data_IF_658226337967
#
_entry.id   IF_658226337967
#
_cell.length_a   1.000
_cell.length_b   1.000
_cell.length_c   1.000
_cell.angle_alpha   90.00
_cell.angle_beta   90.00
_cell.angle_gamma   90.00
#
_symmetry.space_group_name_H-M   'P 1'
#
loop_
_entity.id
_entity.type
_entity.pdbx_description
1 polymer ?
#
# COMPACT_ATOMS: atom_id res chain seq x y z
N UNK A 1 -0.19 26.58 13.82
CA UNK A 1 0.51 26.71 13.21
C UNK A 1 0.21 25.80 12.29
N UNK A 2 0.74 24.44 12.75
CA UNK A 2 0.91 23.32 11.93
C UNK A 2 0.19 22.10 11.69
N UNK A 3 -1.41 22.49 12.38
CA UNK A 3 -2.31 21.71 12.32
C UNK A 3 -3.35 21.94 11.68
N UNK A 4 -2.97 23.05 10.21
CA UNK A 4 -3.84 22.86 9.19
C UNK A 4 -3.52 22.44 8.37
N UNK A 5 -4.18 21.28 7.69
CA UNK A 5 -3.43 20.66 5.94
C UNK A 5 -4.24 21.86 5.22
N UNK A 6 -3.55 22.12 4.14
CA UNK A 6 -3.77 22.85 3.15
C UNK A 6 -4.13 22.23 2.44
N UNK A 7 -6.01 21.87 1.99
CA UNK A 7 -6.31 20.94 1.09
C UNK A 7 -5.86 21.67 -0.36
N UNK A 8 -5.09 21.08 -0.93
CA UNK A 8 -4.69 21.98 -2.47
C UNK A 8 -5.28 21.69 -3.68
N UNK A 9 -6.57 20.65 -3.22
CA UNK A 9 -7.67 20.17 -4.67
C UNK A 9 -8.57 20.03 -4.29
N UNK A 10 -8.91 21.06 -5.09
CA UNK A 10 -10.68 21.09 -5.81
C UNK A 10 -10.92 20.15 -6.46
N UNK A 11 -11.03 18.60 -6.64
CA UNK A 11 -11.03 18.16 -7.67
C UNK A 11 -11.66 16.43 -6.75
N UNK A 12 -12.70 16.13 -8.04
CA UNK A 12 -13.88 15.47 -8.07
C UNK A 12 -13.16 13.61 -7.81
N UNK A 13 -12.02 13.57 -7.85
CA UNK A 13 -11.37 12.52 -7.46
C UNK A 13 -10.94 12.09 -6.21
N UNK A 14 -11.42 11.11 -5.66
CA UNK A 14 -11.18 10.62 -4.14
C UNK A 14 -9.98 10.49 -4.12
N UNK A 15 -9.61 9.72 -5.33
CA UNK A 15 -7.71 9.46 -5.51
C UNK A 15 -6.88 10.28 -5.01
N UNK A 16 -7.34 11.54 -5.18
CA UNK A 16 -5.62 12.48 -5.28
C UNK A 16 -5.77 13.07 -4.04
N UNK A 17 -7.08 13.06 -3.18
CA UNK A 17 -6.96 13.35 -1.86
C UNK A 17 -6.13 12.15 -1.07
N UNK A 18 -6.20 10.91 -1.46
CA UNK A 18 -5.06 10.07 -0.85
C UNK A 18 -3.98 10.33 -0.84
N UNK A 19 -3.06 11.29 -1.64
CA UNK A 19 -1.70 11.49 -2.25
C UNK A 19 -1.46 13.01 -1.58
N UNK A 20 -2.56 13.84 -1.34
CA UNK A 20 -1.99 15.27 -1.28
C UNK A 20 -2.58 15.56 0.00
N UNK A 21 -3.97 15.11 0.86
CA UNK A 21 -4.50 15.60 2.02
C UNK A 21 -4.05 14.21 2.87
N UNK A 22 -3.73 15.53 3.95
CA UNK A 22 -2.96 14.71 5.19
C UNK A 22 -2.15 13.50 5.53
N UNK A 23 -1.82 13.68 6.93
CA UNK A 23 -0.68 13.19 7.24
C UNK A 23 -0.26 11.43 7.23
N UNK A 24 0.53 10.91 6.16
CA UNK A 24 0.59 9.29 5.97
C UNK A 24 1.98 9.04 6.48
N UNK A 25 2.09 8.14 7.62
CA UNK A 25 3.30 7.28 8.16
C UNK A 25 3.66 6.38 6.50
N UNK A 26 4.97 6.42 6.48
CA UNK A 26 5.53 6.03 5.23
C UNK A 26 5.78 4.95 5.57
N UNK A 27 5.76 3.53 5.39
CA UNK A 27 6.01 2.61 5.06
C UNK A 27 6.12 1.36 4.21
N UNK A 28 7.10 0.50 4.18
CA UNK A 28 7.47 -0.92 3.25
C UNK A 28 6.81 -1.82 3.45
N UNK A 29 5.99 -2.59 3.09
CA UNK A 29 5.74 -3.90 3.24
C UNK A 29 7.09 -5.30 3.07
N UNK A 30 7.43 -4.90 1.98
CA UNK A 30 8.61 -5.75 1.34
C UNK A 30 9.43 -4.48 0.66
N UNK A 31 10.90 -4.73 0.48
CA UNK A 31 11.62 -4.15 -0.11
C UNK A 31 11.54 -4.57 -1.48
N UNK A 32 12.22 -4.30 -2.81
CA UNK A 32 11.62 -4.64 -4.04
C UNK A 32 10.59 -4.99 -4.40
N UNK A 33 10.54 -5.41 -5.86
CA UNK A 33 9.20 -5.69 -6.44
C UNK A 33 9.12 -7.30 -6.61
N UNK A 34 7.97 -7.99 -5.91
CA UNK A 34 7.95 -9.85 -6.49
C UNK A 34 7.69 -10.11 -7.49
N UNK A 35 7.32 -9.09 -8.34
CA UNK A 35 6.95 -9.52 -9.96
C UNK A 35 8.22 -9.12 -10.80
N UNK A 36 8.90 -8.32 -10.49
CA UNK A 36 10.27 -7.79 -11.61
C UNK A 36 9.99 -8.05 -12.92
N UNK A 37 9.55 -8.23 -13.64
CA UNK A 37 9.64 -8.62 -14.63
C UNK A 37 8.50 -7.32 -16.09
N UNK A 38 7.94 -6.39 -15.47
CA UNK A 38 7.61 -5.37 -15.69
C UNK A 38 8.96 -4.48 -17.44
N UNK A 39 8.57 -4.52 -18.68
CA UNK A 39 9.03 -4.44 -19.32
C UNK A 39 10.02 -2.70 -18.98
N UNK A 40 8.79 -1.98 -18.91
CA UNK A 40 9.02 -0.29 -18.62
C UNK A 40 9.53 -0.03 -17.37
N UNK A 41 9.63 -1.05 -16.11
CA UNK A 41 10.32 -1.00 -14.90
C UNK A 41 11.94 -0.76 -15.19
N UNK A 42 12.46 0.06 -14.49
CA UNK A 42 13.99 -0.50 -14.83
C UNK A 42 14.18 -1.61 -13.43
N UNK A 43 14.45 -2.77 -13.52
CA UNK A 43 14.64 -3.66 -12.54
C UNK A 43 16.42 -3.88 -12.05
N UNK A 44 16.67 -3.41 -13.06
CA UNK A 44 18.14 -3.44 -12.72
C UNK A 44 18.82 -2.10 -11.20
N UNK A 45 17.93 -1.69 -10.71
CA UNK A 45 18.07 -0.75 -9.58
C UNK A 45 17.83 -1.46 -8.52
N UNK A 46 18.79 -2.03 -7.54
CA UNK A 46 19.26 -2.86 -6.42
C UNK A 46 18.04 -2.54 -5.40
N UNK A 47 16.95 -1.73 -5.49
CA UNK A 47 15.48 -1.21 -4.33
C UNK A 47 14.44 -1.87 -5.53
N UNK A 48 14.31 -1.91 -6.52
CA UNK A 48 13.55 -3.24 -7.34
C UNK A 48 13.77 -4.29 -7.48
N UNK A 49 15.09 -5.00 -7.51
CA UNK A 49 15.97 -6.27 -8.05
C UNK A 49 15.65 -7.08 -6.99
N UNK A 50 15.94 -6.35 -6.28
CA UNK A 50 15.90 -7.39 -4.62
C UNK A 50 14.47 -7.60 -3.60
N UNK A 51 13.93 -8.12 -4.08
CA UNK A 51 12.56 -8.87 -2.99
C UNK A 51 12.60 -9.15 -1.85
N UNK A 52 12.87 -8.49 -0.76
CA UNK A 52 12.83 -9.20 0.20
C UNK A 52 11.31 -8.69 1.32
N UNK A 53 10.74 -9.70 2.13
CA UNK A 53 9.50 -9.34 2.34
C UNK A 53 9.64 -9.07 4.05
N UNK A 54 8.66 -8.31 4.66
CA UNK A 54 8.76 -8.09 6.25
C UNK A 54 8.13 -8.81 6.83
N UNK A 55 8.17 -9.65 7.70
CA UNK A 55 6.97 -10.12 8.01
C UNK A 55 5.95 -8.95 8.92
N UNK A 56 4.79 -9.84 8.57
CA UNK A 56 3.84 -8.99 9.46
C UNK A 56 4.04 -8.45 10.61
N UNK A 57 3.93 -9.22 11.44
CA UNK A 57 4.74 -8.85 12.59
C UNK A 57 5.22 -8.00 12.91
N UNK A 58 6.48 -7.52 12.81
CA UNK A 58 7.46 -6.79 12.48
C UNK A 58 7.03 -5.73 12.10
N UNK A 59 6.28 -5.75 10.96
CA UNK A 59 5.61 -4.21 10.29
C UNK A 59 4.41 -3.67 11.38
N UNK A 60 3.46 -4.18 11.68
CA UNK A 60 2.46 -3.76 12.99
C UNK A 60 3.27 -3.18 13.88
N UNK A 61 4.46 -3.87 14.20
CA UNK A 61 5.06 -3.82 15.83
C UNK A 61 5.46 -2.22 15.61
N UNK A 62 5.76 -1.79 14.22
CA UNK A 62 6.33 -0.43 13.41
C UNK A 62 5.41 0.51 13.89
N UNK A 63 4.00 -0.23 13.27
CA UNK A 63 2.92 0.32 13.23
C UNK A 63 2.94 1.05 14.60
N UNK A 64 2.41 0.39 15.60
CA UNK A 64 2.17 0.65 16.83
C UNK A 64 3.47 1.24 17.58
N UNK A 65 4.99 1.54 17.25
CA UNK A 65 5.90 2.26 17.39
C UNK A 65 5.23 3.93 17.03
N UNK A 66 5.27 3.64 16.17
CA UNK A 66 4.83 5.06 15.15
C UNK A 66 3.22 5.89 15.87
N UNK A 67 2.59 4.96 16.05
CA UNK A 67 1.08 5.47 16.64
C UNK A 67 1.67 6.08 17.92
N UNK A 68 2.57 5.53 18.90
CA UNK A 68 2.82 5.64 20.27
C UNK A 68 3.47 7.31 20.45
N UNK A 69 4.78 7.21 18.98
CA UNK A 69 5.15 8.61 19.00
C UNK A 69 4.60 9.47 18.66
N UNK A 70 3.89 9.06 17.39
CA UNK A 70 3.76 10.47 16.60
C UNK A 70 1.79 10.59 16.88
N UNK A 71 0.88 9.81 17.50
CA UNK A 71 -0.52 9.77 17.66
C UNK A 71 -1.20 10.19 15.93
N UNK A 72 -0.30 9.82 15.23
CA UNK A 72 -0.92 9.04 13.93
C UNK A 72 -1.11 8.14 13.25
N UNK A 73 -2.54 8.35 13.24
CA UNK A 73 -3.11 7.09 12.40
C UNK A 73 -3.24 6.72 11.25
N UNK A 74 -2.59 7.39 10.11
CA UNK A 74 -2.63 6.92 8.91
C UNK A 74 -1.23 6.63 7.80
N UNK A 75 -1.69 5.54 7.48
CA UNK A 75 0.01 4.71 6.99
C UNK A 75 -0.42 4.51 5.43
N UNK A 76 0.66 4.96 4.62
CA UNK A 76 0.66 4.37 3.08
C UNK A 76 1.86 4.06 3.08
N UNK A 77 1.61 2.61 2.40
CA UNK A 77 2.88 1.57 2.45
C UNK A 77 3.05 1.41 0.87
N UNK A 78 4.57 2.36 0.53
CA UNK A 78 4.91 2.95 -0.55
C UNK A 78 5.82 1.53 -1.35
N UNK A 79 5.65 0.25 -1.70
CA UNK A 79 5.96 -0.76 -2.40
C UNK A 79 5.49 -0.53 -3.77
N UNK A 80 6.36 -1.33 -4.70
CA UNK A 80 6.39 -0.73 -5.87
C UNK A 80 4.96 -1.77 -6.30
N UNK A 81 5.26 -2.85 -5.35
CA UNK A 81 3.44 -3.52 -5.70
C UNK A 81 3.63 -4.36 -4.08
N UNK A 82 2.82 -4.05 -3.21
CA UNK A 82 2.32 -4.59 -2.42
C UNK A 82 2.01 -6.29 -2.81
N UNK A 83 2.21 -7.35 -1.72
CA UNK A 83 1.85 -8.84 -1.96
C UNK A 83 0.72 -8.89 -1.64
N UNK A 84 -0.33 -9.56 -2.22
CA UNK A 84 -2.01 -9.59 -2.00
C UNK A 84 -1.68 -10.41 -0.02
N UNK A 85 -0.54 -11.62 -0.38
CA UNK A 85 -0.70 -12.92 0.88
C UNK A 85 0.06 -11.85 2.11
N UNK A 86 0.89 -10.97 1.51
CA UNK A 86 1.38 -10.15 2.75
C UNK A 86 0.54 -9.03 3.57
N UNK A 87 -0.22 -8.47 2.22
CA UNK A 87 -1.45 -7.37 2.91
C UNK A 87 -2.36 -8.16 3.91
N UNK A 88 -3.15 -9.76 3.46
CA UNK A 88 -3.59 -10.14 4.05
C UNK A 88 -3.56 -10.63 5.91
N UNK A 89 -1.55 -10.70 6.01
CA UNK A 89 -1.36 -11.29 7.37
C UNK A 89 -1.15 -9.37 7.56
N UNK A 90 -0.84 -8.90 7.41
CA UNK A 90 -0.42 -7.60 8.45
C UNK A 90 -2.42 -7.25 8.60
N UNK A 91 -3.28 -7.76 7.53
CA UNK A 91 -4.68 -6.88 8.00
C UNK A 91 -5.10 -7.90 9.22
N UNK A 92 -4.86 -9.05 9.20
CA UNK A 92 -5.26 -10.03 9.92
C UNK A 92 -4.78 -10.02 11.57
N UNK A 93 -3.14 -9.50 11.59
CA UNK A 93 -2.30 -8.68 12.91
C UNK A 93 -2.97 -7.46 12.82
N UNK A 94 -3.29 -6.76 12.46
CA UNK A 94 -3.79 -5.44 13.03
C UNK A 94 -4.97 -5.79 13.58
N UNK A 95 -6.33 -6.43 12.80
CA UNK A 95 -6.96 -6.85 13.56
C UNK A 95 -7.29 -7.58 15.08
N UNK A 96 -6.21 -8.55 15.00
CA UNK A 96 -5.80 -9.74 16.19
C UNK A 96 -5.30 -8.52 17.01
N UNK A 97 -4.52 -7.23 16.79
CA UNK A 97 -4.02 -6.34 17.59
C UNK A 97 -5.39 -5.17 18.30
N UNK A 98 -6.29 -5.22 17.64
CA UNK A 98 -7.23 -3.97 17.44
C UNK A 98 -7.21 -2.80 17.37
N UNK A 99 -5.71 -2.46 16.28
CA UNK A 99 -5.25 -1.58 16.11
C UNK A 99 -6.57 -0.05 14.94
N UNK A 100 -6.47 0.39 15.84
CA UNK A 100 -7.51 1.77 15.00
C UNK A 100 -6.49 2.43 14.22
N UNK A 101 -6.61 2.21 12.95
CA UNK A 101 -5.47 2.44 11.92
C UNK A 101 -6.44 2.94 10.59
N UNK A 102 -5.62 3.80 9.76
CA UNK A 102 -6.23 3.86 8.15
C UNK A 102 -4.97 3.75 7.21
N UNK A 103 -5.38 2.82 6.39
CA UNK A 103 -4.04 2.52 5.55
C UNK A 103 -4.48 2.61 3.82
N UNK A 104 -3.18 2.73 2.78
CA UNK A 104 -3.42 2.07 1.73
C UNK A 104 -2.22 2.23 1.32
N UNK A 105 -2.12 1.49 -0.08
CA UNK A 105 -1.15 0.79 -0.62
C UNK A 105 -1.10 1.02 -2.05
N UNK A 106 0.37 0.47 -2.73
CA UNK A 106 0.35 0.59 -4.08
C UNK A 106 -0.09 -1.19 -4.61
N UNK A 107 -0.38 -1.68 -5.46
CA UNK A 107 -0.84 -3.26 -6.14
C UNK A 107 -0.30 -3.29 -7.46
N UNK A 108 -0.29 -4.10 -7.81
CA UNK A 108 -0.21 -4.94 -8.97
C UNK A 108 -1.84 -5.84 -9.56
N UNK A 109 -2.59 -5.77 -10.28
CA UNK A 109 -3.47 -6.49 -10.74
C UNK A 109 -3.46 -7.95 -10.24
N UNK A 110 -4.01 -8.97 -9.97
CA UNK A 110 -3.93 -10.25 -10.13
C UNK A 110 -4.81 -11.43 -9.52
N UNK A 111 -4.88 -12.73 -9.79
CA UNK A 111 -5.96 -13.14 -9.52
C UNK A 111 -6.40 -13.56 -8.03
N UNK A 112 -5.43 -13.20 -7.24
CA UNK A 112 -5.45 -13.23 -5.66
C UNK A 112 -5.85 -12.07 -4.99
N UNK A 113 -6.40 -10.81 -5.37
CA UNK A 113 -7.33 -9.86 -5.22
C UNK A 113 -8.42 -10.11 -5.41
N UNK A 114 -9.26 -11.13 -4.58
CA UNK A 114 -10.76 -11.53 -4.26
C UNK A 114 -11.46 -10.73 -3.45
N UNK A 115 -12.56 -10.43 -3.69
CA UNK A 115 -13.95 -9.95 -2.81
C UNK A 115 -13.56 -10.03 -1.27
N UNK A 116 -12.70 -11.21 -0.95
CA UNK A 116 -12.96 -11.70 1.12
C UNK A 116 -11.63 -10.77 1.16
N UNK A 117 -10.66 -10.94 0.26
CA UNK A 117 -9.30 -10.47 0.28
C UNK A 117 -9.88 -8.73 0.71
N UNK A 118 -10.56 -8.52 0.06
CA UNK A 118 -10.88 -6.69 0.04
C UNK A 118 -11.86 -6.31 1.30
N UNK A 119 -12.69 -7.53 1.54
CA UNK A 119 -13.67 -7.35 2.66
C UNK A 119 -12.61 -7.04 3.74
N UNK A 120 -11.67 -8.08 3.73
CA UNK A 120 -10.51 -8.43 5.50
C UNK A 120 -9.75 -7.13 5.26
N UNK A 121 -9.25 -6.71 4.18
CA UNK A 121 -8.49 -5.02 3.81
C UNK A 121 -9.45 -4.27 4.62
N UNK A 122 -10.63 -4.26 4.00
CA UNK A 122 -11.36 -2.92 4.82
C UNK A 122 -11.69 -2.75 6.17
N UNK A 123 -11.65 -4.10 6.64
CA UNK A 123 -11.65 -4.20 8.07
C UNK A 123 -10.57 -3.96 8.71
N UNK A 124 -9.66 -4.48 8.22
CA UNK A 124 -8.40 -4.15 9.26
C UNK A 124 -8.31 -2.23 8.80
N UNK A 125 -9.14 -1.35 8.29
CA UNK A 125 -8.71 -0.18 8.32
C UNK A 125 -8.22 0.15 6.71
N UNK A 126 -8.47 -0.56 5.86
CA UNK A 126 -7.70 -0.57 4.41
C UNK A 126 -8.91 0.75 3.60
N UNK A 127 -8.49 1.94 3.61
CA UNK A 127 -9.51 2.68 2.67
C UNK A 127 -9.13 2.48 1.12
N UNK A 128 -8.03 2.17 0.81
CA UNK A 128 -8.07 2.33 -1.09
C UNK A 128 -6.75 1.38 -1.22
N UNK A 129 -6.76 1.25 -2.36
CA UNK A 129 -5.50 0.78 -3.11
C UNK A 129 -5.31 1.51 -4.78
N UNK A 130 -4.17 1.70 -5.11
CA UNK A 130 -3.84 2.16 -6.30
C UNK A 130 -3.16 1.10 -7.17
N UNK A 131 -3.89 0.66 -8.32
CA UNK A 131 -3.82 -0.31 -9.13
C UNK A 131 -2.72 0.41 -10.20
N UNK A 132 -1.71 -0.98 -10.69
CA UNK A 132 -0.82 -0.62 -12.00
C UNK A 132 -2.15 -1.16 -13.14
N UNK A 133 -2.65 -0.88 -13.84
CA UNK A 133 -3.37 -1.12 -15.09
C UNK A 133 -2.29 -0.96 -16.51
N UNK A 134 -1.55 0.07 -16.58
CA UNK A 134 -0.52 0.18 -17.56
C UNK A 134 -1.02 0.12 -19.03
N UNK A 135 -1.82 -0.49 -19.35
CA UNK A 135 -2.60 -0.72 -20.69
C UNK A 135 -4.06 -1.28 -20.60
N UNK A 136 -4.72 -0.90 -21.85
CA UNK A 136 -6.35 -1.51 -21.81
C UNK A 136 -6.68 -2.63 -23.18
N UNK A 137 -5.56 -2.68 -23.58
CA UNK A 137 -5.18 -3.50 -24.59
C UNK A 137 -4.53 -4.90 -24.82
N UNK A 138 -5.05 -5.70 -24.67
CA UNK A 138 -4.94 -6.97 -24.87
C UNK A 138 -3.67 -8.05 -25.50
N UNK A 139 -3.36 -6.93 -26.96
CA UNK A 139 -2.65 -6.99 -27.60
C UNK A 139 -1.10 -6.69 -26.71
N UNK A 140 -1.11 -5.62 -26.41
CA UNK A 140 -0.09 -4.78 -25.63
C UNK A 140 0.76 -5.62 -24.28
N UNK A 141 -0.53 -5.91 -24.03
CA UNK A 141 -0.23 -6.39 -21.80
C UNK A 141 0.67 -7.64 -22.15
N UNK A 142 1.12 -8.20 -23.04
CA UNK A 142 1.80 -9.28 -23.46
C UNK A 142 3.23 -8.77 -24.06
N UNK A 143 2.97 -7.66 -23.96
CA UNK A 143 4.99 -6.88 -24.36
C UNK A 143 5.36 -5.80 -22.96
N UNK A 144 4.45 -5.75 -21.99
CA UNK A 144 4.86 -4.91 -20.85
C UNK A 144 4.90 -5.81 -19.74
#
# INVERSE_FOLDING_TARGET
>A
LLTHYISVIEVANPMHSLWSDGRWNKLTMAHGCYWGKCTFCDISLDYIGHYEPIAASILVDRMEAILAQTNERGFHFVDEAAPPALMREVALEILKRNLDVTWWTNIRFEKNFTRDLCILLKASGGIAVSGGLEVASIRIINFI
#
